data_IF_952167398822
#
_entry.id   IF_952167398822
#
_cell.length_a   1.000
_cell.length_b   1.000
_cell.length_c   1.000
_cell.angle_alpha   90.00
_cell.angle_beta   90.00
_cell.angle_gamma   90.00
#
_symmetry.space_group_name_H-M   'P 1'
#
loop_
_entity.id
_entity.type
_entity.pdbx_description
1 polymer ?
#
# COMPACT_ATOMS: atom_id res chain seq x y z
N UNK A 1 66.42 20.92 21.35
CA UNK A 1 65.71 19.95 21.50
C UNK A 1 65.25 19.23 20.00
N UNK A 2 65.48 17.73 19.83
CA UNK A 2 65.78 17.75 19.26
C UNK A 2 64.01 16.63 18.70
N UNK A 3 63.30 16.13 17.80
CA UNK A 3 62.29 16.03 17.23
C UNK A 3 61.81 15.19 15.66
N UNK A 4 62.83 14.52 15.24
CA UNK A 4 62.20 13.09 14.67
C UNK A 4 61.07 13.23 13.41
N UNK A 5 61.39 13.11 12.55
CA UNK A 5 60.31 13.14 11.19
C UNK A 5 59.66 11.62 11.57
N UNK A 6 58.54 11.21 11.63
CA UNK A 6 58.19 10.05 11.79
C UNK A 6 57.36 10.00 10.14
N UNK A 7 57.75 8.77 9.05
CA UNK A 7 56.93 8.33 7.88
C UNK A 7 55.85 7.33 8.68
N UNK A 8 54.37 7.66 7.68
CA UNK A 8 53.67 6.60 7.69
C UNK A 8 53.11 6.46 5.97
N UNK A 9 53.75 5.87 6.03
CA UNK A 9 52.81 5.02 4.49
C UNK A 9 51.50 4.87 4.82
N UNK A 10 50.41 5.33 4.02
CA UNK A 10 49.29 4.26 3.98
C UNK A 10 48.22 4.90 3.03
N UNK A 11 47.94 4.21 2.17
CA UNK A 11 46.41 3.85 1.18
C UNK A 11 45.62 5.18 0.50
N UNK A 12 46.21 4.78 -0.80
CA UNK A 12 44.79 5.42 -1.67
C UNK A 12 44.05 6.10 -2.48
N UNK A 13 45.11 5.88 -3.44
CA UNK A 13 44.57 7.03 -4.77
C UNK A 13 43.01 7.16 -4.69
N UNK A 14 41.82 7.27 -3.99
CA UNK A 14 40.56 7.26 -3.97
C UNK A 14 39.26 8.06 -3.34
N UNK A 15 39.85 9.42 -3.19
CA UNK A 15 38.47 10.04 -2.37
C UNK A 15 38.78 11.26 -3.74
N UNK A 16 39.88 11.51 -4.71
CA UNK A 16 39.47 12.74 -5.29
C UNK A 16 38.50 12.40 -6.90
N UNK A 17 38.20 11.43 -6.52
CA UNK A 17 37.33 11.00 -7.77
C UNK A 17 35.58 11.02 -7.67
N UNK A 18 35.71 11.50 -6.47
CA UNK A 18 34.05 11.68 -5.52
C UNK A 18 33.27 12.68 -5.31
N UNK A 19 34.18 13.60 -5.22
CA UNK A 19 33.70 14.91 -4.66
C UNK A 19 34.42 16.85 -5.29
N UNK A 20 33.95 16.43 -6.64
CA UNK A 20 34.00 17.68 -7.49
C UNK A 20 32.94 16.99 -8.50
N UNK A 21 31.92 17.83 -9.30
CA UNK A 21 31.53 19.28 -9.16
C UNK A 21 30.23 19.65 -8.10
N UNK A 22 30.13 20.93 -7.75
CA UNK A 22 28.67 21.74 -7.06
C UNK A 22 28.45 22.19 -7.88
N UNK A 23 27.36 21.91 -8.59
CA UNK A 23 26.58 23.05 -9.47
C UNK A 23 25.18 23.21 -8.75
N UNK A 24 25.12 24.18 -8.49
CA UNK A 24 23.63 24.95 -7.77
C UNK A 24 22.73 25.85 -8.56
N UNK A 25 21.99 24.49 -9.06
CA UNK A 25 20.76 25.16 -9.69
C UNK A 25 19.52 24.09 -8.81
N UNK A 26 17.92 24.84 -8.02
CA UNK A 26 17.00 24.62 -7.91
C UNK A 26 16.01 23.35 -8.12
N UNK A 27 15.50 22.76 -7.48
CA UNK A 27 15.24 21.20 -7.47
C UNK A 27 14.22 21.34 -8.66
N UNK A 28 14.35 20.79 -9.98
CA UNK A 28 13.86 20.79 -10.97
C UNK A 28 14.05 19.33 -10.91
N UNK A 29 12.19 18.51 -10.93
CA UNK A 29 11.95 16.78 -10.80
C UNK A 29 13.49 16.52 -11.58
N UNK A 30 14.12 15.60 -11.01
CA UNK A 30 14.99 14.68 -11.39
C UNK A 30 13.88 13.09 -11.95
N UNK A 31 13.89 12.93 -13.66
CA UNK A 31 13.49 11.74 -13.58
C UNK A 31 14.31 11.00 -13.14
N UNK A 32 14.26 9.30 -13.21
CA UNK A 32 15.09 8.22 -12.09
C UNK A 32 16.00 8.04 -13.59
N UNK A 33 17.29 7.61 -13.05
CA UNK A 33 18.19 7.15 -14.32
C UNK A 33 18.34 5.53 -14.02
N UNK A 34 18.79 5.28 -15.83
CA UNK A 34 18.98 4.55 -16.91
C UNK A 34 19.45 3.06 -15.60
N UNK A 35 19.83 2.82 -14.65
CA UNK A 35 20.01 2.06 -13.67
C UNK A 35 18.94 1.28 -12.98
N UNK A 36 17.67 1.95 -13.06
CA UNK A 36 16.62 1.62 -12.25
C UNK A 36 15.62 0.54 -13.23
N UNK A 37 16.26 0.92 -14.33
CA UNK A 37 15.48 0.23 -15.31
C UNK A 37 16.29 -0.74 -16.24
N UNK A 38 17.32 -1.67 -15.58
CA UNK A 38 18.11 -2.51 -16.06
C UNK A 38 18.39 -3.54 -15.97
N UNK A 39 17.07 -4.20 -15.03
CA UNK A 39 16.52 -5.13 -14.58
C UNK A 39 15.43 -5.94 -15.08
N UNK A 40 14.73 -5.09 -16.18
CA UNK A 40 13.43 -5.48 -16.91
C UNK A 40 13.89 -6.03 -18.15
N UNK A 41 13.38 -6.97 -18.64
CA UNK A 41 13.37 -8.04 -19.95
C UNK A 41 13.85 -7.51 -20.90
N UNK A 42 14.14 -7.78 -22.30
CA UNK A 42 13.92 -8.24 -23.48
C UNK A 42 15.56 -7.54 -23.68
N UNK A 43 16.14 -7.82 -25.55
CA UNK A 43 17.58 -7.65 -25.62
C UNK A 43 17.32 -6.10 -26.16
N UNK A 44 18.29 -5.40 -25.06
CA UNK A 44 18.80 -3.93 -25.45
C UNK A 44 19.63 -3.88 -26.57
N UNK A 45 19.40 -2.94 -27.82
CA UNK A 45 20.02 -2.27 -28.61
C UNK A 45 20.94 -1.14 -28.06
N UNK A 46 21.89 -1.04 -28.24
CA UNK A 46 22.66 0.69 -27.93
C UNK A 46 21.95 1.89 -28.44
N UNK A 47 22.05 2.57 -27.59
CA UNK A 47 21.55 3.89 -27.95
C UNK A 47 21.87 4.54 -29.01
N UNK A 48 20.60 4.32 -29.90
CA UNK A 48 21.06 4.97 -31.14
C UNK A 48 20.02 6.28 -31.77
N UNK A 49 20.69 6.95 -32.71
CA UNK A 49 19.36 8.09 -33.03
C UNK A 49 18.37 7.65 -34.00
N UNK A 50 17.24 8.05 -33.59
CA UNK A 50 15.98 7.25 -34.28
C UNK A 50 15.12 8.68 -34.45
N UNK A 51 14.90 7.94 -36.38
CA UNK A 51 13.96 9.29 -36.50
C UNK A 51 12.42 9.57 -35.97
N UNK A 52 12.07 11.04 -35.62
CA UNK A 52 11.00 11.18 -34.89
C UNK A 52 9.43 10.93 -35.69
N UNK A 53 10.04 10.64 -36.90
CA UNK A 53 8.59 10.21 -37.96
C UNK A 53 8.24 8.96 -37.73
N UNK A 54 9.44 7.72 -37.32
CA UNK A 54 9.34 6.45 -37.37
C UNK A 54 8.30 6.38 -35.65
N UNK A 55 8.45 7.14 -34.66
CA UNK A 55 7.95 7.00 -33.44
C UNK A 55 6.64 7.23 -33.39
N UNK A 56 5.50 6.63 -32.55
CA UNK A 56 4.39 7.17 -32.61
C UNK A 56 4.25 6.40 -30.47
N UNK A 57 3.13 7.31 -30.44
CA UNK A 57 2.94 7.26 -28.91
C UNK A 57 2.00 5.78 -28.76
N UNK A 58 2.00 5.18 -27.11
CA UNK A 58 1.48 4.13 -26.79
C UNK A 58 0.07 4.95 -26.25
N UNK A 59 -0.85 4.27 -27.21
CA UNK A 59 -1.87 4.50 -27.31
C UNK A 59 -3.30 4.67 -25.32
N UNK A 60 -2.38 3.59 -24.75
CA UNK A 60 -2.54 3.10 -23.70
C UNK A 60 -1.75 4.12 -22.38
N UNK A 61 -0.66 4.82 -22.75
CA UNK A 61 -0.42 6.12 -21.77
C UNK A 61 -1.55 6.44 -20.77
N UNK A 62 -1.61 6.39 -19.80
CA UNK A 62 -2.49 6.81 -18.58
C UNK A 62 -2.28 8.62 -18.50
N UNK A 63 -1.43 8.56 -18.55
CA UNK A 63 -1.34 10.74 -18.82
C UNK A 63 -1.88 11.51 -19.76
N UNK A 64 -2.75 11.41 -19.89
CA UNK A 64 -3.85 12.53 -20.83
C UNK A 64 -3.52 14.20 -20.74
N UNK A 65 -3.18 14.28 -19.21
CA UNK A 65 -3.01 15.85 -18.61
C UNK A 65 -1.20 16.01 -18.82
N UNK A 66 -1.09 16.72 -19.88
CA UNK A 66 0.51 17.46 -19.89
C UNK A 66 0.10 18.98 -19.19
N UNK A 67 0.76 19.46 -18.19
CA UNK A 67 1.21 20.57 -18.01
C UNK A 67 1.84 21.62 -18.71
N UNK A 68 1.30 22.83 -19.65
CA UNK A 68 1.81 23.40 -20.74
C UNK A 68 2.93 24.11 -19.96
N UNK A 69 3.29 24.30 -18.98
CA UNK A 69 4.42 25.44 -19.00
C UNK A 69 5.85 24.44 -18.50
N UNK A 70 5.42 23.41 -17.60
CA UNK A 70 6.99 22.49 -17.39
C UNK A 70 7.07 21.69 -18.84
N UNK A 71 6.03 21.73 -20.30
CA UNK A 71 6.09 21.32 -21.34
C UNK A 71 7.13 22.51 -21.91
N UNK A 72 6.61 23.52 -21.56
CA UNK A 72 7.71 24.83 -22.61
C UNK A 72 9.30 25.25 -22.24
N UNK A 73 9.33 24.84 -20.87
CA UNK A 73 10.41 24.61 -20.08
C UNK A 73 11.31 23.36 -20.97
N UNK A 74 10.78 21.96 -20.95
CA UNK A 74 11.30 21.52 -21.36
C UNK A 74 11.69 21.32 -22.92
N UNK A 75 11.26 21.60 -23.39
CA UNK A 75 11.41 22.60 -25.10
C UNK A 75 12.44 23.26 -25.44
N UNK A 76 12.75 24.08 -24.49
CA UNK A 76 13.58 25.01 -24.70
C UNK A 76 15.15 24.69 -24.27
N UNK A 77 14.68 23.32 -23.15
CA UNK A 77 16.18 23.05 -22.59
C UNK A 77 16.37 21.87 -24.23
N UNK A 78 15.38 21.20 -24.51
CA UNK A 78 15.62 20.08 -25.95
C UNK A 78 16.32 21.20 -26.78
N UNK A 79 15.60 22.40 -27.34
CA UNK A 79 16.29 23.27 -28.28
C UNK A 79 17.86 23.64 -28.15
N UNK A 80 18.38 23.67 -26.79
CA UNK A 80 19.41 24.42 -26.42
C UNK A 80 20.41 22.84 -26.58
N UNK A 81 19.88 21.75 -26.09
CA UNK A 81 20.93 20.92 -25.36
C UNK A 81 20.67 19.41 -25.87
N UNK A 82 19.76 19.01 -27.07
CA UNK A 82 18.96 18.22 -27.64
C UNK A 82 18.32 17.30 -26.55
N UNK A 83 17.95 16.00 -26.62
CA UNK A 83 17.68 14.93 -25.95
C UNK A 83 18.46 14.24 -25.19
N UNK A 84 18.89 14.75 -23.90
CA UNK A 84 20.17 14.33 -23.11
C UNK A 84 19.86 12.65 -22.70
N UNK A 85 18.63 12.05 -22.14
CA UNK A 85 18.15 11.13 -21.81
C UNK A 85 17.51 10.25 -23.00
N UNK A 86 18.21 9.13 -23.38
CA UNK A 86 17.69 8.24 -24.24
C UNK A 86 16.20 7.55 -24.03
N UNK A 87 14.95 7.66 -25.02
CA UNK A 87 13.61 7.29 -25.24
C UNK A 87 13.98 5.88 -25.27
N UNK A 88 12.94 5.12 -24.31
CA UNK A 88 12.62 3.33 -24.45
C UNK A 88 11.63 3.32 -25.63
N UNK A 89 12.02 2.20 -26.68
CA UNK A 89 11.10 1.96 -27.90
C UNK A 89 11.13 0.99 -27.57
N UNK A 90 10.15 0.46 -27.99
CA UNK A 90 9.67 -1.30 -29.15
C UNK A 90 9.69 -1.08 -30.39
N UNK A 91 9.57 -2.00 -31.19
CA UNK A 91 9.38 -2.36 -32.45
C UNK A 91 7.54 -2.41 -32.53
N UNK A 92 7.14 -1.46 -33.23
CA UNK A 92 5.46 -1.09 -33.28
C UNK A 92 5.01 -2.52 -34.05
N UNK A 93 3.97 -3.19 -33.44
CA UNK A 93 3.22 -4.33 -33.49
C UNK A 93 2.43 -4.02 -34.86
N UNK A 94 2.35 -2.34 -35.23
CA UNK A 94 1.11 -2.13 -36.51
C UNK A 94 1.74 -1.72 -37.36
N UNK A 95 2.81 -1.61 -37.10
CA UNK A 95 4.00 -0.68 -38.34
C UNK A 95 5.32 -1.52 -38.26
N UNK A 96 5.50 -2.18 -39.54
CA UNK A 96 6.79 -3.16 -39.20
C UNK A 96 7.75 -2.42 -39.59
N UNK A 97 7.52 -1.03 -39.49
CA UNK A 97 9.33 -0.06 -39.62
C UNK A 97 9.04 0.92 -38.59
N UNK A 98 8.12 0.96 -37.74
CA UNK A 98 7.64 1.63 -36.53
C UNK A 98 8.33 1.55 -35.26
N UNK A 99 8.47 2.55 -34.45
CA UNK A 99 8.60 2.24 -33.03
C UNK A 99 7.36 3.04 -32.21
N UNK A 100 7.05 2.00 -31.02
CA UNK A 100 6.07 2.46 -30.33
C UNK A 100 7.13 2.93 -28.80
N UNK A 101 6.68 4.70 -28.26
CA UNK A 101 6.98 4.80 -27.12
C UNK A 101 6.99 3.77 -25.73
N UNK A 102 7.70 3.63 -25.47
CA UNK A 102 7.43 2.64 -23.70
C UNK A 102 8.05 3.61 -22.78
N UNK A 103 8.59 4.60 -22.97
CA UNK A 103 9.08 5.51 -21.63
C UNK A 103 9.57 6.75 -22.45
N UNK A 104 9.19 8.04 -21.53
CA UNK A 104 9.68 8.93 -22.29
C UNK A 104 8.61 10.13 -23.04
N UNK A 105 7.69 10.10 -23.10
CA UNK A 105 6.67 10.29 -24.60
C UNK A 105 6.95 11.93 -23.82
N UNK A 106 6.79 12.71 -22.58
CA UNK A 106 7.25 14.10 -22.74
C UNK A 106 8.73 14.36 -23.19
N UNK A 107 9.31 13.67 -23.17
CA UNK A 107 10.71 13.99 -24.32
C UNK A 107 10.63 14.04 -25.98
N UNK A 108 10.05 13.28 -26.10
CA UNK A 108 9.57 13.07 -27.66
C UNK A 108 8.51 13.88 -28.21
N UNK A 109 7.40 14.50 -27.51
CA UNK A 109 6.46 15.73 -27.88
C UNK A 109 7.41 17.28 -27.88
N UNK A 110 8.56 16.85 -26.71
CA UNK A 110 9.45 18.25 -26.79
C UNK A 110 9.93 18.61 -27.90
N UNK A 111 10.86 17.11 -28.34
CA UNK A 111 11.62 17.48 -29.23
C UNK A 111 10.86 17.40 -30.68
N UNK A 112 9.65 16.98 -30.83
CA UNK A 112 8.77 17.29 -31.81
C UNK A 112 8.50 19.08 -32.02
N UNK A 113 7.99 19.44 -30.91
CA UNK A 113 8.22 20.43 -31.03
C UNK A 113 9.15 21.70 -31.00
N UNK A 114 10.73 20.96 -30.51
CA UNK A 114 11.54 21.60 -31.04
C UNK A 114 12.43 21.56 -31.97
N UNK A 115 11.31 20.92 -33.01
CA UNK A 115 12.17 20.72 -34.58
C UNK A 115 12.94 19.34 -34.69
N UNK A 116 13.46 19.09 -33.91
CA UNK A 116 13.97 17.86 -34.22
C UNK A 116 13.73 16.38 -35.11
N UNK A 117 14.96 16.51 -35.80
CA UNK A 117 14.69 15.35 -36.73
C UNK A 117 14.96 13.83 -36.50
N UNK A 118 15.75 13.58 -35.50
CA UNK A 118 15.84 12.48 -34.86
C UNK A 118 16.43 12.48 -33.19
N UNK A 119 16.00 11.74 -32.39
CA UNK A 119 15.80 11.16 -30.85
C UNK A 119 17.15 10.27 -30.50
N UNK A 120 17.50 10.42 -29.66
CA UNK A 120 18.11 9.00 -29.04
C UNK A 120 17.61 8.42 -28.12
N UNK A 121 17.57 7.03 -29.03
CA UNK A 121 16.41 6.15 -28.23
C UNK A 121 17.42 4.14 -28.23
N UNK A 122 16.74 3.63 -26.96
CA UNK A 122 17.26 1.94 -26.98
C UNK A 122 15.56 1.59 -27.56
N UNK A 123 15.78 0.76 -28.22
CA UNK A 123 15.20 -0.15 -29.01
C UNK A 123 15.02 -1.28 -27.74
N UNK A 124 13.90 -1.97 -27.43
CA UNK A 124 13.75 -3.19 -26.58
C UNK A 124 13.14 -3.87 -27.67
N UNK A 125 13.35 -5.38 -27.57
CA UNK A 125 12.20 -6.04 -27.82
C UNK A 125 11.29 -6.73 -26.60
N UNK A 126 10.15 -5.98 -26.48
CA UNK A 126 9.70 -6.44 -25.36
C UNK A 126 7.73 -6.77 -26.07
N UNK A 127 7.41 -7.14 -25.14
CA UNK A 127 5.93 -7.88 -25.49
C UNK A 127 4.66 -7.05 -24.63
N UNK A 128 3.36 -7.10 -24.91
CA UNK A 128 2.48 -6.02 -24.66
C UNK A 128 2.51 -5.94 -22.82
N UNK A 129 2.52 -7.05 -22.40
CA UNK A 129 2.84 -7.48 -20.77
C UNK A 129 4.08 -6.29 -20.36
N UNK A 130 5.12 -7.31 -20.89
CA UNK A 130 6.46 -6.17 -20.63
C UNK A 130 6.33 -4.74 -20.69
N UNK A 131 5.84 -3.92 -21.76
CA UNK A 131 5.73 -2.66 -22.10
C UNK A 131 4.30 -2.32 -20.93
N UNK A 132 3.12 -2.90 -20.71
CA UNK A 132 2.62 -2.25 -19.32
C UNK A 132 3.41 -2.03 -17.82
N UNK A 133 3.75 -3.50 -17.96
CA UNK A 133 4.82 -3.26 -16.67
C UNK A 133 5.68 -2.15 -16.24
N UNK A 134 6.68 -2.31 -17.19
CA UNK A 134 7.34 -0.42 -17.25
C UNK A 134 6.79 0.78 -17.55
N UNK A 135 5.62 0.40 -17.29
CA UNK A 135 4.63 1.67 -17.57
C UNK A 135 4.20 2.28 -15.86
N UNK A 136 3.93 1.08 -15.53
CA UNK A 136 3.11 0.91 -14.23
C UNK A 136 4.61 1.67 -13.19
N UNK A 137 6.00 1.09 -13.25
CA UNK A 137 6.99 1.01 -12.89
C UNK A 137 7.30 2.53 -12.93
N UNK A 138 7.40 2.53 -13.64
CA UNK A 138 7.58 4.65 -14.18
C UNK A 138 6.64 5.33 -13.32
N UNK A 139 5.26 5.24 -13.67
CA UNK A 139 4.14 6.16 -12.87
C UNK A 139 4.73 5.84 -11.77
N UNK A 140 4.72 4.72 -11.03
CA UNK A 140 5.01 4.52 -9.46
C UNK A 140 5.99 5.56 -8.74
N UNK A 141 7.14 5.56 -10.09
CA UNK A 141 8.43 6.23 -9.45
C UNK A 141 8.16 8.07 -9.52
N UNK A 142 7.34 8.27 -9.87
CA UNK A 142 6.75 9.68 -10.02
C UNK A 142 6.42 10.39 -9.07
N UNK A 143 7.70 11.16 -8.60
CA UNK A 143 7.32 12.38 -7.56
C UNK A 143 5.64 12.47 -7.10
N UNK A 144 5.11 12.46 -5.85
CA UNK A 144 3.99 13.19 -5.48
C UNK A 144 2.93 12.29 -5.88
N UNK A 145 2.98 11.04 -5.80
CA UNK A 145 2.03 9.93 -6.10
C UNK A 145 1.37 9.79 -4.35
N UNK A 146 0.14 9.70 -4.81
CA UNK A 146 -0.62 9.60 -2.66
C UNK A 146 -0.55 8.00 -2.76
N UNK A 147 -0.64 8.03 -1.69
CA UNK A 147 -0.39 6.46 -0.97
C UNK A 147 -1.19 5.22 -1.87
N UNK A 148 -1.99 5.80 -1.80
CA UNK A 148 -3.45 4.63 -2.18
C UNK A 148 -3.37 4.35 -3.81
N UNK A 149 -2.44 4.82 -4.59
CA UNK A 149 -2.37 5.01 -6.17
C UNK A 149 -0.81 4.42 -6.27
N UNK A 150 -0.14 4.28 -4.84
CA UNK A 150 0.93 3.87 -5.08
C UNK A 150 0.86 2.51 -4.53
N UNK A 151 -0.09 1.99 -3.59
CA UNK A 151 -0.75 0.75 -3.62
C UNK A 151 -1.09 -0.33 -4.34
N UNK A 152 -1.70 0.71 -5.24
CA UNK A 152 -2.67 0.44 -6.17
C UNK A 152 -1.46 -0.41 -7.10
N UNK A 153 -0.42 0.42 -7.66
CA UNK A 153 0.74 0.41 -8.21
C UNK A 153 1.42 -1.19 -8.44
N UNK A 154 1.77 -0.71 -6.96
CA UNK A 154 2.27 -2.59 -5.93
C UNK A 154 1.03 -3.68 -6.40
N UNK A 155 -0.27 -3.35 -6.10
CA UNK A 155 -0.78 -4.53 -6.17
C UNK A 155 -0.62 -5.05 -8.03
N UNK A 156 -1.17 -4.02 -8.29
CA UNK A 156 -1.31 -4.34 -9.93
C UNK A 156 -0.03 -4.99 -10.34
N UNK A 157 1.26 -4.57 -9.91
CA UNK A 157 2.26 -5.40 -10.27
C UNK A 157 2.36 -7.12 -9.77
N UNK A 158 2.32 -7.13 -8.91
CA UNK A 158 2.39 -8.10 -7.91
C UNK A 158 0.97 -9.36 -8.49
N UNK A 159 -0.33 -8.86 -9.28
CA UNK A 159 -1.69 -9.58 -9.64
C UNK A 159 -1.30 -10.08 -10.79
N UNK A 160 -0.71 -8.98 -11.47
CA UNK A 160 -0.58 -9.39 -13.17
C UNK A 160 0.39 -9.78 -13.11
N UNK A 161 2.16 -9.38 -13.41
CA UNK A 161 3.21 -10.22 -13.15
C UNK A 161 3.95 -11.24 -12.25
N UNK A 162 2.95 -11.35 -11.24
CA UNK A 162 3.55 -12.28 -10.52
C UNK A 162 4.72 -11.73 -9.25
N UNK A 163 5.00 -10.71 -9.12
CA UNK A 163 5.95 -10.05 -8.48
C UNK A 163 5.93 -10.01 -6.61
N UNK A 164 6.94 -10.40 -6.33
CA UNK A 164 6.95 -11.12 -4.91
C UNK A 164 7.05 -9.45 -4.53
N UNK A 165 6.83 -9.39 -2.76
CA UNK A 165 7.19 -8.18 -2.15
C UNK A 165 8.31 -7.85 -2.45
N UNK A 166 8.85 -8.85 -2.26
CA UNK A 166 10.79 -8.90 -1.90
C UNK A 166 11.81 -8.28 -3.11
N UNK A 167 10.97 -8.74 -4.38
CA UNK A 167 11.14 -8.42 -5.39
C UNK A 167 11.30 -7.12 -5.78
N UNK A 168 9.36 -6.65 -5.50
CA UNK A 168 9.42 -5.09 -5.57
C UNK A 168 10.24 -3.95 -4.51
N UNK A 169 10.63 -4.32 -3.54
CA UNK A 169 11.54 -3.70 -2.73
C UNK A 169 12.51 -3.54 -3.15
N UNK A 170 13.92 -4.91 -3.63
CA UNK A 170 14.55 -4.30 -4.09
C UNK A 170 14.91 -3.63 -5.81
N UNK A 171 13.81 -3.72 -6.59
CA UNK A 171 13.64 -3.05 -8.03
C UNK A 171 13.15 -1.45 -7.61
N UNK A 172 12.42 -1.20 -6.66
CA UNK A 172 11.98 0.05 -6.33
C UNK A 172 12.43 0.89 -4.83
N UNK A 173 14.00 -0.03 -4.75
CA UNK A 173 15.09 0.59 -3.28
C UNK A 173 14.65 0.90 -1.99
N UNK A 174 13.39 0.11 -2.03
CA UNK A 174 12.18 0.35 -0.68
C UNK A 174 12.42 -1.06 0.61
N UNK A 175 12.10 -0.71 1.46
CA UNK A 175 12.29 -1.67 2.41
C UNK A 175 10.81 -3.05 1.96
N UNK A 176 10.82 -4.15 2.02
CA UNK A 176 9.70 -5.22 2.30
C UNK A 176 9.06 -4.32 2.98
N UNK A 177 9.22 -3.78 4.09
CA UNK A 177 8.43 -3.74 5.25
C UNK A 177 7.39 -2.45 4.59
N UNK A 178 8.19 -1.54 3.82
CA UNK A 178 7.25 -0.45 3.40
C UNK A 178 6.13 -0.92 2.44
N UNK A 179 6.59 -1.60 1.06
CA UNK A 179 5.92 -2.39 0.54
C UNK A 179 4.79 -3.05 1.20
N UNK A 180 4.81 -4.18 2.27
CA UNK A 180 3.91 -4.29 2.69
C UNK A 180 2.62 -4.01 3.29
N UNK A 181 3.43 -1.99 3.85
CA UNK A 181 2.31 -1.87 4.66
C UNK A 181 1.80 -0.84 4.26
N UNK A 182 2.50 -0.19 2.80
CA UNK A 182 1.38 0.67 1.94
C UNK A 182 0.22 -0.56 0.96
N UNK A 183 0.69 -2.20 0.34
CA UNK A 183 -0.72 -2.65 0.01
C UNK A 183 -1.57 -2.82 1.31
N UNK A 184 -1.14 -2.85 2.48
CA UNK A 184 -2.52 -2.97 3.25
C UNK A 184 -3.44 -1.79 3.43
N UNK A 185 -2.96 -0.78 3.19
CA UNK A 185 -4.17 0.25 3.65
C UNK A 185 -4.92 -0.11 1.99
N UNK A 186 -4.86 -0.83 1.13
CA UNK A 186 -6.10 -0.95 0.22
C UNK A 186 -7.44 -1.84 0.64
N UNK A 187 -7.28 -2.56 2.02
CA UNK A 187 -7.83 -3.15 3.25
C UNK A 187 -8.92 -2.41 3.78
N UNK A 188 -8.29 -1.09 4.13
CA UNK A 188 -9.28 -0.11 4.57
C UNK A 188 -10.68 0.32 3.62
N UNK A 189 -11.95 0.93 3.93
CA UNK A 189 -13.02 1.41 3.28
C UNK A 189 -12.48 2.15 2.86
N UNK A 190 -13.53 2.52 1.76
CA UNK A 190 -13.18 3.76 0.79
C UNK A 190 -13.38 5.01 1.17
N UNK A 191 -14.05 5.39 2.36
CA UNK A 191 -14.40 6.62 3.01
C UNK A 191 -12.94 7.27 3.11
N UNK A 192 -12.19 5.80 4.13
CA UNK A 192 -10.40 6.20 4.66
C UNK A 192 -9.72 6.26 3.55
N UNK A 193 -9.83 5.31 2.41
CA UNK A 193 -9.09 5.53 1.51
C UNK A 193 -9.26 6.92 0.75
N UNK A 194 -10.74 7.58 0.67
CA UNK A 194 -10.84 9.11 0.13
C UNK A 194 -10.26 10.19 0.90
N UNK A 195 -10.09 10.29 2.14
CA UNK A 195 -9.47 10.75 3.36
C UNK A 195 -7.66 10.73 2.86
N UNK A 196 -7.61 10.00 2.63
CA UNK A 196 -6.09 9.51 2.30
C UNK A 196 -5.71 10.06 1.09
N UNK A 197 -6.49 9.94 0.12
CA UNK A 197 -6.10 10.00 -1.59
C UNK A 197 -6.10 11.83 -1.50
N UNK A 198 -7.31 12.35 -0.30
CA UNK A 198 -7.20 13.65 -0.28
C UNK A 198 -6.77 14.67 0.76
N UNK A 199 -5.25 13.82 1.01
CA UNK A 199 -4.31 14.31 2.20
C UNK A 199 -4.87 14.58 3.33
N UNK A 200 -6.09 14.41 4.09
CA UNK A 200 -6.70 14.92 5.56
C UNK A 200 -6.11 13.40 6.35
N UNK A 201 -5.99 12.42 5.49
CA UNK A 201 -4.94 11.43 6.79
C UNK A 201 -3.81 11.08 6.28
N UNK A 202 -2.85 10.97 6.87
CA UNK A 202 -0.99 10.21 6.73
C UNK A 202 -1.46 9.00 6.54
N UNK A 203 -0.62 8.48 6.12
CA UNK A 203 -0.17 7.11 5.59
C UNK A 203 0.08 6.56 7.18
N UNK A 204 0.71 7.08 7.89
CA UNK A 204 0.81 6.92 9.72
C UNK A 204 -0.31 6.63 10.05
N UNK A 205 -1.35 7.80 9.88
CA UNK A 205 -2.81 7.40 10.41
C UNK A 205 -3.64 6.19 10.00
N UNK A 206 -3.43 5.83 8.75
CA UNK A 206 -3.87 5.23 8.20
C UNK A 206 -3.81 3.47 8.38
N UNK A 207 -2.31 3.58 8.42
CA UNK A 207 -1.69 2.04 8.76
C UNK A 207 -2.30 2.03 10.71
N UNK A 208 -2.70 2.84 11.36
CA UNK A 208 -3.17 2.48 12.69
C UNK A 208 -4.66 2.18 12.69
N UNK A 209 -5.04 2.45 11.25
CA UNK A 209 -6.73 2.31 11.50
C UNK A 209 -6.67 0.92 10.90
N UNK A 210 -6.14 0.49 9.64
CA UNK A 210 -6.04 -1.30 9.06
C UNK A 210 -6.25 -2.30 10.28
N UNK A 211 -5.84 -2.66 11.56
CA UNK A 211 -6.10 -3.72 12.24
C UNK A 211 -7.68 -3.60 12.48
N UNK A 212 -8.51 -2.50 12.42
CA UNK A 212 -9.42 -2.36 12.95
C UNK A 212 -10.88 -2.87 12.57
N UNK A 213 -12.05 -3.60 12.91
CA UNK A 213 -13.09 -4.28 12.55
C UNK A 213 -14.07 -2.97 11.56
N UNK A 214 -14.38 -2.10 12.28
CA UNK A 214 -14.94 -0.58 11.95
C UNK A 214 -13.80 0.68 11.87
N UNK A 215 -13.07 1.03 11.51
CA UNK A 215 -12.29 1.98 11.37
C UNK A 215 -12.70 3.66 11.00
N UNK A 216 -14.19 3.34 10.06
CA UNK A 216 -14.41 5.00 9.42
C UNK A 216 -14.69 5.60 11.21
N UNK A 217 -15.22 5.61 11.75
CA UNK A 217 -15.67 6.88 12.97
C UNK A 217 -14.32 7.15 13.67
N UNK A 218 -13.56 6.28 13.70
CA UNK A 218 -12.28 6.83 14.17
C UNK A 218 -11.40 7.70 13.29
N UNK A 219 -11.58 6.92 12.13
CA UNK A 219 -10.99 7.93 10.78
C UNK A 219 -11.80 9.43 11.13
N UNK A 220 -13.19 9.73 10.37
CA UNK A 220 -13.74 10.73 10.65
C UNK A 220 -13.27 11.98 11.88
N UNK A 221 -13.23 11.14 13.51
CA UNK A 221 -12.62 11.80 14.24
C UNK A 221 -11.15 12.59 14.49
N UNK A 222 -10.74 11.65 13.88
CA UNK A 222 -9.08 11.99 13.57
C UNK A 222 -8.71 12.93 12.81
N UNK A 223 -9.73 13.83 12.10
CA UNK A 223 -9.86 14.73 10.89
C UNK A 223 -10.42 15.29 11.68
N UNK A 224 -11.63 15.16 12.10
CA UNK A 224 -12.11 16.44 12.94
C UNK A 224 -11.46 17.04 14.26
N UNK A 225 -10.55 16.24 15.03
CA UNK A 225 -9.66 16.83 15.82
C UNK A 225 -8.44 17.10 15.97
N UNK A 226 -7.65 16.46 14.32
CA UNK A 226 -6.27 16.64 14.31
C UNK A 226 -5.50 15.55 15.12
N UNK A 227 -6.10 14.21 15.48
CA UNK A 227 -5.33 13.41 15.98
C UNK A 227 -3.85 12.94 15.63
N UNK A 228 -2.68 12.92 16.40
CA UNK A 228 -1.75 11.99 16.35
C UNK A 228 -1.66 10.81 15.92
N UNK A 229 -1.01 10.50 15.01
CA UNK A 229 -0.90 8.78 15.16
C UNK A 229 -0.93 8.19 16.37
N UNK A 230 0.08 8.35 17.33
CA UNK A 230 -0.09 7.45 18.59
C UNK A 230 -1.38 7.90 19.29
N UNK A 231 -2.17 8.98 19.46
CA UNK A 231 -3.38 9.03 19.88
C UNK A 231 -4.33 7.85 19.18
N UNK A 232 -4.19 7.99 17.60
CA UNK A 232 -4.88 6.79 16.92
C UNK A 232 -4.58 5.23 17.26
N UNK A 233 -3.33 4.96 17.63
CA UNK A 233 -3.05 3.71 17.49
C UNK A 233 -3.38 3.17 19.34
N UNK A 234 -3.57 4.09 20.31
CA UNK A 234 -3.80 4.05 21.36
C UNK A 234 -5.65 3.84 21.49
N UNK A 235 -6.40 4.70 20.55
CA UNK A 235 -7.41 4.05 20.52
C UNK A 235 -8.31 2.91 19.73
N UNK A 236 -7.34 2.66 18.67
CA UNK A 236 -7.26 1.77 17.71
C UNK A 236 -7.61 0.45 18.77
N UNK A 237 -5.94 0.43 19.32
CA UNK A 237 -5.93 -0.70 19.75
C UNK A 237 -7.01 -0.88 21.60
N UNK A 238 -7.36 0.06 22.04
CA UNK A 238 -8.26 -0.11 22.93
C UNK A 238 -10.06 -0.73 22.23
N UNK A 239 -10.41 0.47 21.65
CA UNK A 239 -11.50 -0.02 21.16
C UNK A 239 -11.82 -2.15 19.94
N UNK A 240 -10.78 -1.85 19.77
CA UNK A 240 -10.12 -3.08 19.27
C UNK A 240 -10.35 -4.74 20.32
N UNK A 241 -9.39 -4.44 21.30
CA UNK A 241 -9.68 -4.94 22.05
C UNK A 241 -10.94 -5.61 23.13
N UNK A 242 -10.93 -6.41 22.74
CA UNK A 242 -12.16 -7.48 23.02
C UNK A 242 -12.55 -7.34 24.88
N UNK A 243 -11.71 -6.66 25.50
CA UNK A 243 -12.33 -6.12 26.70
C UNK A 243 -12.96 -5.09 26.43
N UNK A 244 -13.39 -4.23 25.20
CA UNK A 244 -14.40 -3.11 25.01
C UNK A 244 -15.51 -4.03 24.29
N UNK A 245 -15.61 -5.02 24.25
CA UNK A 245 -16.91 -5.53 23.94
C UNK A 245 -17.51 -5.92 24.97
N UNK A 246 -17.21 -6.02 26.33
CA UNK A 246 -17.68 -6.38 27.23
C UNK A 246 -18.35 -5.19 28.43
N UNK A 247 -18.27 -3.59 27.60
CA UNK A 247 -19.17 -2.92 28.37
C UNK A 247 -20.05 -1.99 27.83
N UNK A 248 -20.69 -3.10 27.25
CA UNK A 248 -22.28 -3.27 27.16
C UNK A 248 -22.95 -4.47 28.34
N UNK A 249 -22.59 -3.72 29.32
CA UNK A 249 -22.79 -4.26 30.87
C UNK A 249 -24.24 -4.27 31.08
N UNK A 250 -25.15 -5.80 30.67
CA UNK A 250 -26.57 -6.05 30.72
C UNK A 250 -26.48 -5.47 32.42
N UNK A 251 -27.44 -4.49 32.65
CA UNK A 251 -28.09 -4.71 33.89
C UNK A 251 -27.35 -5.08 34.97
N UNK A 252 -26.98 -5.01 35.96
CA UNK A 252 -26.53 -6.08 37.75
C UNK A 252 -28.04 -7.04 37.54
N UNK A 253 -27.39 -8.57 37.57
CA UNK A 253 -28.69 -9.49 37.57
C UNK A 253 -29.24 -8.50 38.81
N UNK A 254 -30.31 -9.31 39.46
CA UNK A 254 -31.75 -8.89 40.45
C UNK A 254 -31.01 -9.64 41.61
N UNK A 255 -31.93 -10.00 42.38
CA UNK A 255 -30.65 -10.76 43.84
C UNK A 255 -31.49 -11.78 43.94
N UNK A 256 -33.05 -12.00 43.80
CA UNK A 256 -33.31 -13.37 43.65
C UNK A 256 -33.23 -14.29 42.56
N UNK A 257 -32.61 -13.59 41.14
CA UNK A 257 -31.81 -13.96 39.87
C UNK A 257 -30.41 -14.88 40.82
N UNK A 258 -29.86 -14.14 41.42
CA UNK A 258 -28.73 -15.18 41.62
C UNK A 258 -28.63 -16.18 42.88
N UNK A 259 -30.04 -16.02 43.93
CA UNK A 259 -30.39 -16.46 44.44
C UNK A 259 -30.95 -17.95 43.88
N UNK A 260 -31.66 -18.21 42.87
CA UNK A 260 -32.42 -19.34 41.97
C UNK A 260 -31.28 -19.75 40.96
N UNK A 261 -29.79 -19.28 40.74
CA UNK A 261 -28.94 -19.98 39.77
C UNK A 261 -28.15 -20.40 41.12
N UNK A 262 -28.17 -20.12 42.38
CA UNK A 262 -27.08 -20.82 43.43
C UNK A 262 -27.96 -21.92 43.81
N UNK A 263 -29.11 -21.83 43.93
CA UNK A 263 -29.86 -23.06 44.36
C UNK A 263 -30.10 -23.95 43.29
N UNK A 264 -30.33 -23.55 41.82
CA UNK A 264 -30.01 -24.63 40.90
C UNK A 264 -28.66 -25.52 40.67
N UNK A 265 -27.60 -24.36 40.80
CA UNK A 265 -26.47 -24.71 40.89
C UNK A 265 -26.18 -26.24 42.02
N UNK A 266 -26.83 -26.27 42.88
CA UNK A 266 -26.63 -27.03 44.00
C UNK A 266 -27.37 -28.07 44.23
N UNK A 267 -28.61 -28.27 43.27
CA UNK A 267 -29.36 -29.33 43.06
C UNK A 267 -29.00 -30.02 42.17
N UNK A 268 -28.39 -29.74 40.99
CA UNK A 268 -28.30 -29.96 39.61
C UNK A 268 -26.66 -30.51 39.90
N UNK A 269 -25.65 -29.74 40.69
CA UNK A 269 -24.42 -29.58 40.39
C UNK A 269 -23.82 -28.91 39.28
N UNK A 270 -24.57 -28.57 38.43
CA UNK A 270 -24.08 -27.99 37.00
C UNK A 270 -24.03 -26.49 36.74
N UNK A 271 -23.05 -25.45 36.37
CA UNK A 271 -22.84 -24.44 36.23
C UNK A 271 -24.11 -24.01 35.69
N UNK A 272 -24.68 -23.39 36.35
CA UNK A 272 -26.40 -22.11 35.90
C UNK A 272 -26.36 -21.32 35.92
N UNK A 273 -26.46 -20.53 34.94
CA UNK A 273 -27.04 -19.01 34.67
C UNK A 273 -28.40 -18.60 33.88
N UNK A 274 -28.78 -18.09 34.69
CA UNK A 274 -29.96 -17.66 33.98
C UNK A 274 -30.00 -16.11 32.98
N UNK A 275 -30.00 -15.62 32.34
CA UNK A 275 -30.70 -14.35 31.67
C UNK A 275 -31.96 -14.15 31.44
N UNK A 276 -32.04 -13.24 31.81
CA UNK A 276 -33.37 -12.39 31.49
C UNK A 276 -33.55 -11.90 30.23
N UNK A 277 -34.57 -11.85 29.34
CA UNK A 277 -34.82 -10.94 28.24
C UNK A 277 -35.40 -9.52 28.72
N UNK A 278 -34.74 -8.28 27.89
CA UNK A 278 -34.98 -6.64 28.37
C UNK A 278 -36.04 -6.87 28.17
N UNK A 279 -37.29 -6.44 29.15
CA UNK A 279 -38.33 -6.06 29.16
C UNK A 279 -39.92 -7.16 29.29
N UNK A 280 -39.36 -8.16 29.32
CA UNK A 280 -40.71 -9.33 29.34
C UNK A 280 -40.07 -9.78 30.62
N UNK A 281 -40.94 -11.08 30.69
CA UNK A 281 -41.08 -12.19 31.67
C UNK A 281 -40.13 -13.28 31.33
N UNK A 282 -39.86 -13.37 30.23
CA UNK A 282 -39.19 -14.40 29.53
C UNK A 282 -37.57 -14.44 29.79
N UNK A 283 -37.01 -15.69 29.73
CA UNK A 283 -35.56 -15.53 29.67
C UNK A 283 -34.79 -16.99 29.11
N UNK A 284 -33.69 -16.87 29.52
CA UNK A 284 -33.11 -17.96 28.98
C UNK A 284 -32.07 -18.34 29.86
N UNK A 285 -32.20 -19.96 30.40
CA UNK A 285 -31.31 -20.98 31.21
C UNK A 285 -30.60 -21.58 30.90
N UNK A 286 -29.11 -20.99 31.07
CA UNK A 286 -28.00 -21.55 30.40
C UNK A 286 -27.38 -22.66 31.45
N UNK A 287 -27.17 -24.09 31.07
CA UNK A 287 -26.53 -25.05 31.95
C UNK A 287 -25.33 -25.53 31.36
N UNK A 288 -24.62 -25.63 31.81
CA UNK A 288 -22.92 -25.86 31.82
C UNK A 288 -22.28 -26.88 32.40
N UNK A 289 -22.22 -28.40 31.69
CA UNK A 289 -21.82 -29.51 31.79
C UNK A 289 -20.33 -29.67 31.87
N UNK A 290 -19.40 -30.46 32.43
CA UNK A 290 -18.38 -30.53 32.18
C UNK A 290 -17.69 -32.49 31.60
N UNK A 291 -19.13 -33.05 31.66
CA UNK A 291 -18.80 -34.54 31.39
C UNK A 291 -19.64 -34.92 30.82
N UNK A 292 -19.83 -36.12 29.48
CA UNK A 292 -21.01 -36.58 29.13
C UNK A 292 -22.38 -37.49 30.72
N UNK A 293 -21.81 -37.99 31.24
CA UNK A 293 -22.65 -38.41 32.09
C UNK A 293 -23.45 -37.39 33.20
N UNK A 294 -22.78 -35.81 33.07
CA UNK A 294 -23.82 -34.70 33.72
C UNK A 294 -24.60 -34.40 32.68
N UNK A 295 -24.53 -34.64 31.53
CA UNK A 295 -25.21 -34.19 30.32
C UNK A 295 -26.89 -35.37 30.61
N UNK A 296 -26.24 -36.45 30.70
CA UNK A 296 -27.28 -38.12 30.88
C UNK A 296 -28.22 -37.82 31.69
N UNK A 297 -27.35 -36.72 33.29
CA UNK A 297 -27.72 -37.43 34.18
C UNK A 297 -28.87 -35.89 34.69
N UNK A 298 -28.91 -34.43 33.57
CA UNK A 298 -29.80 -33.80 33.08
C UNK A 298 -30.71 -34.11 32.35
N UNK A 299 -30.67 -34.83 31.09
CA UNK A 299 -31.27 -34.92 30.64
C UNK A 299 -32.46 -36.16 31.60
N UNK A 300 -31.83 -37.09 32.34
CA UNK A 300 -33.16 -37.64 33.29
C UNK A 300 -33.55 -36.74 34.00
N UNK A 301 -33.26 -36.02 34.90
CA UNK A 301 -33.96 -34.99 35.47
C UNK A 301 -34.94 -34.08 35.08
N UNK A 302 -34.43 -33.56 33.22
CA UNK A 302 -35.59 -33.27 33.07
C UNK A 302 -36.87 -33.95 32.07
N UNK A 303 -36.77 -35.46 32.17
CA UNK A 303 -37.92 -36.04 31.63
C UNK A 303 -38.52 -36.84 32.32
N UNK A 304 -38.25 -36.63 33.98
CA UNK A 304 -39.24 -36.96 34.78
C UNK A 304 -39.84 -36.14 35.53
N UNK A 305 -39.80 -34.59 35.23
CA UNK A 305 -40.41 -33.83 35.90
C UNK A 305 -41.44 -33.49 34.79
N UNK A 306 -41.65 -33.42 33.91
CA UNK A 306 -42.41 -32.96 33.23
C UNK A 306 -43.90 -33.53 32.49
N UNK A 307 -44.81 -32.90 33.31
CA UNK A 307 -46.39 -33.50 32.96
C UNK A 307 -46.63 -33.75 31.38
N UNK A 308 -47.02 -34.77 31.06
CA UNK A 308 -46.93 -35.05 29.65
C UNK A 308 -48.02 -34.48 28.75
N UNK A 309 -48.54 -33.40 28.90
CA UNK A 309 -49.56 -32.14 28.16
C UNK A 309 -48.84 -31.57 27.95
N UNK A 310 -48.13 -31.49 26.74
CA UNK A 310 -48.45 -29.94 25.73
C UNK A 310 -48.35 -30.76 24.19
N UNK A 311 -49.59 -30.75 24.32
CA UNK A 311 -50.80 -30.76 23.00
C UNK A 311 -51.24 -29.47 22.91
#
# INVERSE_FOLDING_TARGET
>A
MTGKSNERKGLGRGLSALMGEVGLTTPAREEPSDAAMAGYGGRAGPPAETPIDLIAPNPDQPRRHFDEDALLDLIRSVKAKGVLQPLILRPDPARPEGYQIVAGERRWRAAQRAGLHSVPAVVRDLDDTEVLEIAIVENIQRAGLNPVEEAAGYRQLMDRFGHTQEALATALGKSRSHIANTLRLLALPEEVLTLLRNGKLSAGHARALVPMADPVPLAREAVAKGLTVRQIEERARRLDSPAARATHRRPPKDADTRELERLLAAQTGLGVRIDGEPGGPGGTVRLTYRSLDQLDRLAALLSHGLPNDLS
#
